data_IF_796192398502
#
_entry.id   IF_796192398502
#
_cell.length_a   1.000
_cell.length_b   1.000
_cell.length_c   1.000
_cell.angle_alpha   90.00
_cell.angle_beta   90.00
_cell.angle_gamma   90.00
#
_symmetry.space_group_name_H-M   'P 1'
#
loop_
_entity.id
_entity.type
_entity.pdbx_description
1 polymer ?
#
# COMPACT_ATOMS: atom_id res chain seq x y z
N UNK A 1 -11.98 -2.36 -20.78
CA UNK A 1 -10.36 -1.43 -20.03
C UNK A 1 -9.82 -0.57 -20.42
N UNK A 2 -9.06 -1.36 -21.83
CA UNK A 2 -7.84 -0.95 -22.88
C UNK A 2 -7.90 -0.41 -23.68
N UNK A 3 -8.92 0.10 -24.37
CA UNK A 3 -9.08 0.55 -25.57
C UNK A 3 -8.06 1.22 -26.24
N UNK A 4 -8.08 2.63 -25.44
CA UNK A 4 -7.22 3.45 -26.25
C UNK A 4 -5.37 2.93 -25.81
N UNK A 5 -5.16 2.63 -24.35
CA UNK A 5 -4.02 1.59 -24.47
C UNK A 5 -3.52 1.27 -25.91
N UNK A 6 -4.44 -0.53 -26.08
CA UNK A 6 -4.45 -0.72 -27.11
C UNK A 6 -3.84 -0.05 -28.41
N UNK A 7 -4.65 0.45 -28.66
CA UNK A 7 -4.85 1.27 -30.00
C UNK A 7 -3.00 2.17 -30.12
N UNK A 8 -2.62 2.44 -28.99
CA UNK A 8 -1.72 3.37 -29.26
C UNK A 8 -0.10 3.21 -28.71
N UNK A 9 -0.12 1.95 -28.12
CA UNK A 9 1.24 1.00 -27.49
C UNK A 9 2.17 0.78 -28.75
N UNK A 10 1.75 0.77 -29.89
CA UNK A 10 2.49 0.85 -30.96
C UNK A 10 2.73 1.88 -31.37
N UNK A 11 2.37 3.05 -30.97
CA UNK A 11 3.03 4.46 -31.28
C UNK A 11 4.00 5.19 -31.05
N UNK A 12 4.68 3.89 -29.93
CA UNK A 12 6.00 4.46 -29.29
C UNK A 12 6.94 3.30 -29.68
N UNK A 13 8.06 3.70 -29.72
CA UNK A 13 9.47 2.93 -30.10
C UNK A 13 10.02 2.46 -28.97
N UNK A 14 9.68 2.67 -27.66
CA UNK A 14 10.34 2.02 -26.69
C UNK A 14 9.08 1.98 -25.73
N UNK A 15 8.59 1.34 -24.29
CA UNK A 15 7.54 1.21 -23.20
C UNK A 15 8.52 1.03 -22.17
N UNK A 16 8.51 1.38 -20.86
CA UNK A 16 8.91 1.64 -19.77
C UNK A 16 7.74 1.21 -18.51
N UNK A 17 8.09 0.01 -18.27
CA UNK A 17 6.89 -0.37 -17.12
C UNK A 17 7.50 -0.42 -15.99
N UNK A 18 6.71 -0.22 -14.74
CA UNK A 18 7.47 -0.48 -13.78
C UNK A 18 7.65 -1.88 -12.64
N UNK A 19 6.71 -2.66 -13.56
CA UNK A 19 6.86 -3.72 -13.07
C UNK A 19 7.24 -4.76 -14.16
N UNK A 20 7.44 -6.39 -13.60
CA UNK A 20 7.32 -7.56 -14.81
C UNK A 20 5.84 -7.56 -14.87
N UNK A 21 5.02 -7.48 -13.72
CA UNK A 21 3.23 -7.81 -14.58
C UNK A 21 2.70 -6.88 -15.66
N UNK A 22 3.21 -5.42 -15.66
CA UNK A 22 2.90 -4.50 -17.06
C UNK A 22 3.26 -4.62 -18.09
N UNK A 23 4.57 -5.32 -17.66
CA UNK A 23 5.40 -5.50 -19.22
C UNK A 23 4.65 -6.59 -20.10
N UNK A 24 4.29 -8.01 -19.43
CA UNK A 24 3.36 -8.74 -19.92
C UNK A 24 2.09 -8.47 -20.58
N UNK A 25 1.51 -7.21 -19.81
CA UNK A 25 -0.09 -6.99 -19.92
C UNK A 25 0.34 -6.02 -21.31
N UNK A 26 1.63 -5.17 -20.93
CA UNK A 26 1.53 -4.37 -22.34
C UNK A 26 1.98 -5.57 -23.74
N UNK A 27 2.96 -6.56 -23.48
CA UNK A 27 3.29 -7.46 -24.31
C UNK A 27 2.09 -8.51 -24.82
N UNK A 28 1.40 -8.79 -24.00
CA UNK A 28 -0.29 -9.56 -24.41
C UNK A 28 -1.32 -8.53 -24.79
N UNK A 29 -1.43 -7.30 -24.61
CA UNK A 29 -1.86 -6.51 -25.33
C UNK A 29 -2.11 -5.65 -26.96
N UNK A 30 -0.56 -5.43 -27.17
CA UNK A 30 0.01 -5.03 -28.12
C UNK A 30 0.73 -5.95 -28.67
N UNK A 31 1.47 -6.53 -28.48
CA UNK A 31 3.04 -7.31 -29.13
C UNK A 31 3.97 -6.70 -29.29
N UNK A 32 4.06 -5.54 -28.50
CA UNK A 32 5.33 -4.54 -28.78
C UNK A 32 6.59 -5.90 -27.66
N UNK A 33 7.65 -5.32 -28.48
CA UNK A 33 8.71 -6.17 -28.45
C UNK A 33 9.90 -5.70 -27.47
N UNK A 34 9.90 -4.17 -27.65
CA UNK A 34 10.54 -3.66 -26.75
C UNK A 34 10.17 -2.68 -25.57
N UNK A 35 10.14 -3.63 -24.76
CA UNK A 35 9.15 -2.94 -23.38
C UNK A 35 10.23 -3.62 -22.02
N UNK A 36 10.48 -2.52 -21.52
CA UNK A 36 11.63 -2.64 -20.35
C UNK A 36 10.92 -1.98 -19.03
N UNK A 37 11.65 -3.15 -18.22
CA UNK A 37 11.21 -2.86 -16.54
C UNK A 37 11.95 -1.37 -15.72
N UNK A 38 11.55 -1.04 -14.78
CA UNK A 38 12.69 -0.22 -14.38
C UNK A 38 11.29 0.42 -13.20
N UNK A 39 12.18 -0.43 -12.05
CA UNK A 39 10.98 -0.74 -10.95
C UNK A 39 11.10 0.30 -10.41
N UNK A 40 9.74 0.80 -9.91
CA UNK A 40 9.81 1.88 -8.22
C UNK A 40 10.80 1.69 -7.31
N UNK A 41 11.67 2.64 -7.14
CA UNK A 41 12.47 2.69 -5.65
C UNK A 41 11.71 3.94 -4.11
N UNK A 42 12.14 3.54 -3.54
CA UNK A 42 12.07 4.58 -2.13
C UNK A 42 13.59 5.56 -1.71
N UNK A 43 13.77 6.75 -1.57
CA UNK A 43 14.98 7.31 -1.27
C UNK A 43 15.00 7.00 0.20
N UNK A 44 16.00 6.35 0.24
CA UNK A 44 16.69 5.50 1.68
C UNK A 44 17.52 6.15 2.34
N UNK A 45 17.33 7.23 2.21
CA UNK A 45 18.02 8.32 3.04
C UNK A 45 17.31 8.98 3.68
N UNK A 46 16.05 9.56 2.76
CA UNK A 46 14.73 10.28 3.37
C UNK A 46 13.95 9.61 4.29
N UNK A 47 13.57 7.95 3.46
CA UNK A 47 13.15 6.95 4.51
C UNK A 47 13.89 5.99 4.69
N UNK A 48 15.05 6.46 6.13
CA UNK A 48 15.40 5.96 7.04
C UNK A 48 14.91 5.51 8.40
N UNK A 49 15.17 4.41 9.28
CA UNK A 49 14.63 4.21 10.38
C UNK A 49 14.63 5.72 11.12
N UNK A 50 14.04 5.56 12.50
CA UNK A 50 13.79 6.89 13.37
C UNK A 50 13.45 6.61 14.60
N UNK A 51 14.68 6.55 15.13
CA UNK A 51 14.78 6.49 16.59
C UNK A 51 13.16 6.95 17.73
N UNK A 52 12.01 5.82 17.37
CA UNK A 52 11.31 6.77 18.45
C UNK A 52 10.18 5.18 19.52
N UNK A 53 9.85 5.66 20.25
CA UNK A 53 8.92 4.60 21.28
C UNK A 53 7.91 4.55 20.41
N UNK A 54 7.85 2.96 20.00
CA UNK A 54 6.81 2.45 19.22
C UNK A 54 5.64 2.85 20.34
N UNK A 55 4.68 2.37 19.54
CA UNK A 55 3.25 2.45 20.38
C UNK A 55 2.40 0.68 19.83
N UNK A 56 1.41 0.64 20.20
CA UNK A 56 0.81 -0.48 20.17
C UNK A 56 -0.21 0.01 18.84
N UNK A 57 -0.02 0.34 17.88
CA UNK A 57 -1.06 0.10 16.55
C UNK A 57 -0.26 -0.43 15.28
N UNK A 58 -1.61 -0.18 14.77
CA UNK A 58 -0.77 -0.71 12.90
C UNK A 58 -1.22 0.41 12.37
N UNK A 59 -0.31 0.46 11.08
CA UNK A 59 -0.74 1.70 9.91
C UNK A 59 -0.93 1.47 8.84
N UNK A 60 -2.19 2.49 8.20
CA UNK A 60 -1.79 2.24 6.65
C UNK A 60 -1.72 3.97 6.35
N UNK A 61 -0.87 4.28 5.78
CA UNK A 61 -0.55 5.42 4.63
C UNK A 61 -1.16 5.22 3.36
N UNK A 62 -1.79 6.27 3.06
CA UNK A 62 -1.80 6.39 1.67
C UNK A 62 -2.68 7.88 1.64
N UNK A 63 -2.68 7.72 0.05
CA UNK A 63 -4.01 8.76 -0.32
C UNK A 63 -5.31 8.28 -0.18
N UNK A 64 -6.60 8.93 0.83
CA UNK A 64 -7.49 8.48 0.93
C UNK A 64 -8.75 9.00 -0.78
N UNK A 65 -7.92 9.80 -1.59
CA UNK A 65 -8.46 10.04 -2.81
C UNK A 65 -8.54 8.72 -3.50
N UNK A 66 -8.16 7.91 -3.86
CA UNK A 66 -8.34 6.44 -4.75
C UNK A 66 -8.77 5.45 -4.12
N UNK A 67 -10.19 5.54 -4.94
CA UNK A 67 -10.91 4.13 -3.94
C UNK A 67 -10.53 2.36 -3.97
N UNK A 68 -9.10 2.37 -4.47
CA UNK A 68 -8.68 1.44 -3.29
C UNK A 68 -8.35 1.35 -2.13
N UNK A 69 -7.61 2.62 -1.83
CA UNK A 69 -7.40 2.73 -0.53
C UNK A 69 -8.37 3.05 -0.07
N UNK A 70 -9.89 3.45 -0.05
CA UNK A 70 -10.96 3.48 1.05
C UNK A 70 -11.28 2.34 0.97
N UNK A 71 -11.15 1.56 -0.10
CA UNK A 71 -11.83 0.34 -0.01
C UNK A 71 -11.16 -0.85 1.05
N UNK A 72 -9.97 -0.71 0.87
CA UNK A 72 -9.04 -1.30 2.13
C UNK A 72 -9.24 -0.96 3.52
N UNK A 73 -9.39 0.31 3.81
CA UNK A 73 -9.60 0.54 4.88
C UNK A 73 -10.83 0.22 5.38
N UNK A 74 -11.72 -0.06 4.41
CA UNK A 74 -12.99 -0.43 5.10
C UNK A 74 -13.04 -2.02 5.52
N UNK A 75 -12.66 -2.61 4.42
CA UNK A 75 -11.90 -3.99 4.78
C UNK A 75 -11.02 -4.52 5.82
N UNK A 76 -10.02 -3.61 5.77
CA UNK A 76 -9.06 -3.84 7.32
C UNK A 76 -10.40 -3.47 8.43
N UNK A 77 -11.50 -2.90 8.77
CA UNK A 77 -12.20 -2.57 9.46
C UNK A 77 -13.40 -3.20 9.79
N UNK A 78 -13.41 -3.93 8.76
CA UNK A 78 -14.91 -4.91 8.44
C UNK A 78 -14.26 -6.26 9.13
N UNK A 79 -13.69 -6.56 8.80
CA UNK A 79 -12.97 -8.42 8.28
C UNK A 79 -11.48 -8.14 9.67
N UNK A 80 -10.52 -7.13 9.53
CA UNK A 80 -9.05 -7.75 9.96
C UNK A 80 -9.18 -7.47 11.84
N UNK A 81 -9.28 -6.18 11.54
CA UNK A 81 -9.28 -4.65 13.23
C UNK A 81 -10.08 -5.81 14.09
N UNK A 82 -11.08 -6.44 13.67
CA UNK A 82 -12.42 -6.72 15.57
C UNK A 82 -11.35 -8.09 15.25
N UNK A 83 -10.63 -9.31 14.33
CA UNK A 83 -10.17 -10.34 15.19
C UNK A 83 -8.22 -9.86 16.31
N UNK A 84 -8.02 -8.91 15.46
CA UNK A 84 -6.72 -8.06 16.29
C UNK A 84 -7.37 -7.63 17.54
N UNK A 85 -8.11 -6.79 17.76
CA UNK A 85 -8.88 -6.30 19.27
C UNK A 85 -9.35 -7.52 20.09
N UNK A 86 -9.85 -8.73 19.48
CA UNK A 86 -9.70 -9.50 19.99
C UNK A 86 -8.54 -10.24 20.92
N UNK A 87 -7.76 -10.25 20.04
CA UNK A 87 -6.01 -11.01 20.98
C UNK A 87 -5.43 -9.70 21.41
N UNK A 88 -5.71 -8.41 20.84
CA UNK A 88 -4.54 -7.24 21.38
C UNK A 88 -6.39 -6.44 22.02
N UNK A 89 -6.68 -6.25 22.83
CA UNK A 89 -7.50 -4.99 22.92
C UNK A 89 -7.24 -3.47 23.27
N UNK A 90 -6.39 -3.37 23.15
CA UNK A 90 -5.50 -1.93 23.62
C UNK A 90 -4.91 -1.29 22.26
N UNK A 91 -4.71 -2.08 21.03
CA UNK A 91 -4.45 -2.11 19.44
C UNK A 91 -5.08 -0.47 19.23
N UNK A 92 -4.41 0.50 18.51
CA UNK A 92 -4.89 1.38 17.80
C UNK A 92 -4.82 1.28 16.04
N UNK A 93 -5.49 1.99 15.30
CA UNK A 93 -5.38 1.66 13.70
C UNK A 93 -5.23 2.55 12.96
N UNK A 94 -4.06 3.59 12.41
CA UNK A 94 -3.57 4.58 12.16
C UNK A 94 -3.87 4.74 10.47
N UNK A 95 -4.76 5.57 10.47
CA UNK A 95 -5.34 6.09 8.89
C UNK A 95 -4.63 7.24 8.50
N UNK A 96 -3.33 7.49 8.12
CA UNK A 96 -2.21 8.70 7.40
C UNK A 96 -2.62 8.68 6.43
N UNK A 97 -3.06 10.14 5.95
CA UNK A 97 -3.78 10.11 4.83
C UNK A 97 -4.41 11.47 4.13
N UNK A 98 -3.78 12.15 3.27
CA UNK A 98 -4.81 12.86 2.34
C UNK A 98 -6.50 12.77 2.39
N UNK A 99 -7.25 14.07 2.37
CA UNK A 99 -8.26 13.70 1.90
C UNK A 99 -9.35 12.66 2.03
N UNK A 100 -8.92 12.51 2.86
CA UNK A 100 -10.33 11.12 3.59
C UNK A 100 -11.31 11.85 3.73
N UNK A 101 -12.71 11.14 2.45
CA UNK A 101 -13.75 11.16 2.84
C UNK A 101 -14.58 11.23 3.78
N UNK A 102 -16.11 11.36 3.98
CA UNK A 102 -16.64 11.23 5.05
C UNK A 102 -16.86 9.80 5.59
N UNK A 103 -17.15 8.67 4.94
CA UNK A 103 -16.86 7.61 5.75
C UNK A 103 -15.61 7.22 6.32
N UNK A 104 -14.25 7.25 5.47
CA UNK A 104 -13.41 7.10 6.51
C UNK A 104 -13.00 8.46 7.61
N UNK A 105 -13.53 9.40 7.85
CA UNK A 105 -13.55 10.25 8.73
C UNK A 105 -14.49 9.85 10.00
N UNK A 106 -15.68 9.46 9.65
CA UNK A 106 -16.34 9.18 10.66
C UNK A 106 -15.68 7.38 11.41
N UNK A 107 -14.67 7.01 10.92
CA UNK A 107 -14.24 5.93 11.55
C UNK A 107 -13.43 6.66 13.04
N UNK A 108 -12.97 7.65 12.85
CA UNK A 108 -12.41 8.34 14.23
C UNK A 108 -13.29 9.02 15.38
N UNK A 109 -14.95 8.47 15.00
CA UNK A 109 -15.17 8.36 16.23
C UNK A 109 -15.34 7.37 17.08
N UNK A 110 -14.44 6.06 16.50
CA UNK A 110 -14.01 4.92 17.58
C UNK A 110 -12.66 5.64 18.48
N UNK A 111 -12.50 5.16 19.82
CA UNK A 111 -11.50 5.51 20.59
C UNK A 111 -10.15 5.04 19.76
N UNK A 112 -10.22 3.67 19.28
CA UNK A 112 -9.01 3.16 18.58
C UNK A 112 -8.79 2.86 17.42
N UNK A 113 -9.44 4.17 16.69
CA UNK A 113 -8.95 4.48 15.29
C UNK A 113 -8.44 5.85 14.98
N UNK A 114 -7.63 6.10 14.55
CA UNK A 114 -6.84 7.86 14.62
C UNK A 114 -7.38 7.46 12.97
N UNK A 115 -7.60 8.58 12.33
CA UNK A 115 -7.32 9.64 11.30
C UNK A 115 -6.81 10.86 11.24
N UNK A 116 -5.80 10.97 10.39
CA UNK A 116 -4.74 12.24 10.63
C UNK A 116 -5.37 13.16 9.52
N UNK A 117 -5.98 12.58 8.56
CA UNK A 117 -6.12 13.64 7.16
C UNK A 117 -4.97 14.05 6.32
N UNK A 118 -4.17 15.03 5.88
CA UNK A 118 -2.43 15.21 5.35
C UNK A 118 -2.14 15.58 6.76
N UNK A 119 -0.93 14.87 6.36
CA UNK A 119 0.14 15.36 7.32
C UNK A 119 1.58 15.74 6.56
N UNK A 120 2.61 16.63 7.18
CA UNK A 120 3.62 16.77 6.44
C UNK A 120 4.31 16.26 6.11
N UNK A 121 4.20 14.54 7.20
CA UNK A 121 5.63 14.25 7.03
C UNK A 121 5.14 12.95 7.48
N UNK A 122 4.36 11.33 6.70
CA UNK A 122 4.47 10.44 6.99
C UNK A 122 4.96 9.65 8.38
N UNK A 123 6.75 9.57 8.05
CA UNK A 123 7.73 9.05 8.72
C UNK A 123 7.34 8.81 10.10
N UNK A 124 7.41 9.89 10.73
CA UNK A 124 6.93 10.15 12.56
C UNK A 124 5.86 8.72 12.95
N UNK A 125 4.95 9.00 11.98
CA UNK A 125 3.64 7.92 12.33
C UNK A 125 3.96 6.49 11.26
N UNK A 126 4.80 6.25 10.52
CA UNK A 126 4.87 4.78 10.04
C UNK A 126 6.39 4.19 10.83
N UNK A 127 7.36 5.17 11.58
CA UNK A 127 8.32 4.69 12.41
C UNK A 127 7.68 4.36 14.27
N UNK A 128 6.38 4.74 14.36
CA UNK A 128 5.77 4.71 15.56
C UNK A 128 5.14 3.26 15.48
N UNK A 129 4.90 2.55 14.13
CA UNK A 129 3.88 1.37 14.25
C UNK A 129 4.93 -0.05 14.06
N UNK A 130 3.93 -0.73 14.76
CA UNK A 130 4.53 -1.93 14.79
C UNK A 130 4.80 -3.07 13.67
N UNK A 131 3.25 -2.53 12.92
CA UNK A 131 3.04 -3.60 11.12
C UNK A 131 2.44 -2.16 10.64
N UNK A 132 2.58 -1.97 9.55
CA UNK A 132 2.19 -1.57 8.12
C UNK A 132 1.62 -2.72 7.31
N UNK A 133 -0.20 -2.08 7.50
CA UNK A 133 -1.13 -3.03 7.00
C UNK A 133 -0.97 -2.48 5.63
N UNK A 134 -1.33 -3.47 4.73
CA UNK A 134 -1.72 -3.23 2.87
C UNK A 134 -2.56 -3.84 2.58
N UNK A 135 -4.13 -3.54 3.04
CA UNK A 135 -5.02 -4.75 3.13
C UNK A 135 -5.86 -4.38 1.99
N UNK A 136 -5.22 -4.01 0.35
CA UNK A 136 -6.11 -3.92 -0.56
C UNK A 136 -6.69 -5.00 -1.07
N UNK A 137 -7.94 -4.85 -1.60
CA UNK A 137 -8.43 -6.22 -2.80
C UNK A 137 -8.72 -5.30 -3.68
N UNK A 138 -8.17 -4.72 -4.45
CA UNK A 138 -8.40 -4.21 -5.56
C UNK A 138 -7.15 -3.15 -6.30
N UNK A 139 -7.31 -2.34 -7.40
CA UNK A 139 -5.82 -1.50 -7.98
C UNK A 139 -5.01 -2.66 -8.29
N UNK A 140 -4.13 -1.43 -9.70
CA UNK A 140 -3.30 -1.77 -10.15
C UNK A 140 -1.97 -0.60 -9.80
N UNK A 141 -0.69 -1.23 -9.99
CA UNK A 141 0.67 -0.64 -9.96
C UNK A 141 1.68 -0.92 -8.66
N UNK A 142 2.03 -0.70 -8.59
CA UNK A 142 3.26 -0.72 -7.00
C UNK A 142 2.58 0.09 -6.34
N UNK A 143 3.30 -0.73 -4.76
CA UNK A 143 2.74 0.25 -3.54
C UNK A 143 4.24 0.70 -3.45
N UNK A 144 4.18 2.09 -2.99
CA UNK A 144 5.47 2.76 -2.74
C UNK A 144 5.37 2.61 -1.29
N UNK A 145 4.37 2.47 -0.82
CA UNK A 145 3.98 2.15 0.68
C UNK A 145 4.58 1.10 1.34
N UNK A 146 4.86 0.18 0.63
CA UNK A 146 5.41 -1.00 1.41
C UNK A 146 7.06 -0.66 1.28
N UNK A 147 7.26 -0.03 0.04
CA UNK A 147 8.51 0.26 -0.14
C UNK A 147 9.64 1.36 1.07
N UNK A 148 8.87 2.49 1.57
CA UNK A 148 8.74 3.58 2.41
C UNK A 148 8.78 2.43 3.83
N UNK A 149 8.02 1.93 4.11
CA UNK A 149 7.85 0.83 5.44
C UNK A 149 8.93 0.19 5.65
N UNK A 150 9.31 -0.88 4.43
CA UNK A 150 10.43 -1.46 4.23
C UNK A 150 11.72 -0.52 4.91
N UNK A 151 12.07 0.17 4.09
CA UNK A 151 13.17 1.12 4.24
C UNK A 151 13.21 2.13 5.58
N UNK A 152 12.30 2.08 6.40
CA UNK A 152 12.21 2.33 7.48
C UNK A 152 12.37 1.18 8.55
N UNK A 153 12.32 0.09 8.25
CA UNK A 153 12.29 -0.83 8.84
C UNK A 153 11.16 -1.40 9.75
N UNK A 154 10.14 -1.19 9.24
CA UNK A 154 8.64 -1.70 9.56
C UNK A 154 8.09 -2.57 8.61
N UNK A 155 8.02 -4.06 10.17
CA UNK A 155 7.27 -4.84 9.26
C UNK A 155 5.85 -4.90 8.58
N UNK A 156 5.83 -5.21 7.30
CA UNK A 156 4.35 -5.08 6.44
C UNK A 156 3.89 -6.40 6.33
N UNK A 157 2.48 -6.59 6.38
CA UNK A 157 1.19 -7.58 6.32
C UNK A 157 0.83 -6.74 4.82
N UNK A 158 0.60 -7.69 4.12
CA UNK A 158 0.09 -7.29 3.11
C UNK A 158 -0.97 -8.37 2.24
N UNK A 159 -2.51 -7.72 1.57
CA UNK A 159 -2.80 -8.68 0.42
C UNK A 159 -2.25 -9.21 -0.90
N UNK A 160 -2.68 -10.54 -1.26
CA UNK A 160 -1.54 -10.27 -3.03
C UNK A 160 -1.88 -9.61 -3.56
N UNK A 161 -2.81 -8.95 -3.77
CA UNK A 161 -2.99 -7.53 -4.60
C UNK A 161 -2.02 -6.18 -3.93
N UNK A 162 -2.22 -6.24 -2.78
CA UNK A 162 -1.02 -4.69 -2.32
C UNK A 162 0.08 -5.20 -2.08
N UNK A 163 0.75 -6.51 -2.66
CA UNK A 163 2.09 -6.69 -2.95
C UNK A 163 2.22 -7.07 -4.30
N UNK A 164 1.31 -7.18 -5.24
CA UNK A 164 1.89 -7.02 -7.03
C UNK A 164 2.39 -5.87 -7.18
N UNK A 165 3.33 -5.85 -8.13
CA UNK A 165 3.99 -5.38 -8.72
C UNK A 165 5.60 -5.73 -7.94
N UNK A 166 5.85 -5.93 -6.87
CA UNK A 166 6.81 -5.77 -6.28
C UNK A 166 7.48 -7.14 -6.19
N UNK A 167 9.48 -6.80 -5.95
CA UNK A 167 9.63 -8.41 -5.66
C UNK A 167 9.76 -8.61 -4.30
N UNK A 168 8.71 -8.85 -3.68
CA UNK A 168 9.04 -9.34 -2.31
C UNK A 168 8.37 -10.88 -2.19
N UNK A 169 8.73 -11.75 -1.27
CA UNK A 169 8.57 -12.80 -0.99
C UNK A 169 7.69 -13.19 0.47
N UNK A 170 6.85 -13.83 0.62
CA UNK A 170 6.17 -14.42 1.70
C UNK A 170 7.16 -15.15 2.62
N UNK A 171 7.12 -14.65 4.18
CA UNK A 171 8.15 -15.06 5.28
C UNK A 171 9.45 -14.95 5.01
N UNK A 172 9.32 -14.06 3.56
CA UNK A 172 11.27 -13.58 3.92
C UNK A 172 11.37 -12.01 4.08
N UNK A 173 10.92 -11.48 3.73
CA UNK A 173 10.32 -9.96 3.91
C UNK A 173 9.07 -9.28 3.75
N UNK A 174 8.19 -9.61 3.92
CA UNK A 174 6.95 -9.46 4.01
C UNK A 174 6.01 -10.77 4.03
N UNK A 175 4.70 -10.25 5.00
CA UNK A 175 4.36 -11.42 5.46
C UNK A 175 2.62 -11.04 4.18
N UNK A 176 2.31 -12.39 3.09
CA UNK A 176 0.90 -12.27 1.92
C UNK A 176 -0.41 -12.78 2.76
N UNK A 177 -0.88 -12.38 3.32
CA UNK A 177 -2.09 -13.32 3.25
C UNK A 177 -3.41 -12.46 2.93
N UNK A 178 -4.31 -13.37 2.43
CA UNK A 178 -5.73 -13.24 2.05
C UNK A 178 -6.89 -13.76 2.83
N UNK A 179 -8.10 -13.37 3.10
CA UNK A 179 -8.82 -14.12 3.80
C UNK A 179 -9.74 -15.67 3.20
N UNK A 180 -8.86 -16.40 2.39
CA UNK A 180 -9.03 -17.87 2.23
C UNK A 180 -8.46 -18.80 2.91
#
# INVERSE_FOLDING_TARGET
>A
MYKYEKDHFNDFSSIITVSDLDKQLVKNLSGHNNVFVVENGVDVSYFKPLETTKINCVIFSASMDAFSNQNAVHYFMDKIFPLIKRELSDVKFYIVGRNPNNSIRNLAKRKDVIVTGTVDDVRPFIAKAYVNVVPLQVGGGTRLKILEAMSMGIPVVSTPVGAEGLKVKHYENILIADSE
#
